data_IF_788278572718
#
_entry.id   IF_788278572718
#
_cell.length_a   1.000
_cell.length_b   1.000
_cell.length_c   1.000
_cell.angle_alpha   90.00
_cell.angle_beta   90.00
_cell.angle_gamma   90.00
#
_symmetry.space_group_name_H-M   'P 1'
#
loop_
_entity.id
_entity.type
_entity.pdbx_description
1 polymer ?
#
# COMPACT_ATOMS: atom_id res chain seq x y z
N UNK A 1 -6.78 1.64 7.78
CA UNK A 1 -5.68 0.75 8.21
C UNK A 1 -4.49 0.86 6.48
N UNK A 2 -5.33 0.79 5.57
CA UNK A 2 -4.67 0.56 3.87
C UNK A 2 -3.70 1.88 3.84
N UNK A 3 -4.27 2.92 4.03
CA UNK A 3 -3.47 4.39 3.78
C UNK A 3 -2.39 4.01 4.04
N UNK A 4 -2.13 3.31 5.80
CA UNK A 4 -0.89 3.84 6.42
C UNK A 4 0.22 3.21 5.42
N UNK A 5 -0.04 1.91 4.84
CA UNK A 5 1.13 0.78 4.02
C UNK A 5 0.53 1.54 2.99
N UNK A 6 0.08 2.30 2.24
CA UNK A 6 0.22 3.26 0.52
C UNK A 6 1.36 4.34 1.08
N UNK A 7 1.43 4.86 2.10
CA UNK A 7 2.22 6.09 2.46
C UNK A 7 3.68 5.28 2.67
N UNK A 8 3.52 4.11 3.05
CA UNK A 8 5.07 3.52 3.45
C UNK A 8 5.30 3.23 2.40
N UNK A 9 4.98 2.61 1.19
CA UNK A 9 5.25 1.91 0.08
C UNK A 9 5.78 3.30 -0.71
N UNK A 10 4.84 4.39 -0.88
CA UNK A 10 5.72 5.56 -1.53
C UNK A 10 6.50 5.90 -0.97
N UNK A 11 6.76 5.95 0.51
CA UNK A 11 8.10 6.59 0.76
C UNK A 11 9.31 5.53 0.61
N UNK A 12 9.07 4.78 0.32
CA UNK A 12 10.01 3.70 0.20
C UNK A 12 10.20 2.73 0.84
N UNK A 13 9.59 2.73 2.29
CA UNK A 13 9.98 1.81 3.30
C UNK A 13 9.27 0.85 3.26
N UNK A 14 8.57 0.46 2.59
CA UNK A 14 8.21 -1.31 2.43
C UNK A 14 7.69 -1.35 0.99
N UNK A 15 7.76 -2.57 0.66
CA UNK A 15 7.16 -2.94 -0.23
C UNK A 15 5.63 -3.34 -0.58
N UNK A 16 4.96 -3.58 -1.78
CA UNK A 16 3.25 -4.16 -1.54
C UNK A 16 3.40 -5.79 -1.17
N UNK A 17 4.33 -6.55 -1.44
CA UNK A 17 4.64 -7.64 -1.04
C UNK A 17 5.05 -7.75 0.39
N UNK A 18 5.14 -6.76 0.99
CA UNK A 18 5.17 -6.71 2.75
C UNK A 18 3.90 -6.63 3.07
N UNK A 19 2.83 -6.26 2.24
CA UNK A 19 1.51 -5.57 3.01
C UNK A 19 0.59 -7.25 3.31
N UNK A 20 -0.28 -7.60 4.16
CA UNK A 20 -0.79 -8.70 4.23
C UNK A 20 -2.14 -8.62 2.92
N UNK A 21 -1.93 -10.13 2.89
CA UNK A 21 -2.76 -10.19 1.32
C UNK A 21 -3.86 -9.87 1.72
N UNK A 22 -4.58 -9.66 2.34
CA UNK A 22 -5.82 -9.18 2.80
C UNK A 22 -6.14 -7.98 2.96
N UNK A 23 -4.85 -7.17 2.87
CA UNK A 23 -5.26 -5.91 2.51
C UNK A 23 -4.05 -5.11 1.13
N UNK A 24 -3.98 -6.01 0.28
CA UNK A 24 -2.87 -5.92 -0.78
C UNK A 24 -3.48 -5.15 -1.78
N UNK A 25 -4.99 -5.86 -2.29
CA UNK A 25 -6.06 -5.37 -3.42
C UNK A 25 -6.00 -3.47 -2.57
N UNK A 26 -6.38 -3.48 -1.48
CA UNK A 26 -7.05 -2.41 -1.31
C UNK A 26 -5.60 -1.50 -1.25
N UNK A 27 -4.58 -1.56 -1.01
CA UNK A 27 -3.34 -1.10 -0.76
C UNK A 27 -2.99 -0.49 -2.37
N UNK A 28 -3.32 -1.22 -3.18
CA UNK A 28 -3.06 -1.29 -4.27
C UNK A 28 -4.24 -0.64 -5.39
N UNK A 29 -5.12 -0.09 -4.66
CA UNK A 29 -6.21 0.59 -5.44
C UNK A 29 -6.25 2.41 -4.73
N UNK A 30 -5.67 2.15 -3.54
CA UNK A 30 -5.34 3.30 -2.94
C UNK A 30 -4.07 3.96 -3.64
N UNK A 31 -3.21 2.99 -4.04
CA UNK A 31 -1.92 3.76 -4.92
C UNK A 31 -2.01 4.16 -6.12
N UNK A 32 -3.03 3.59 -6.50
CA UNK A 32 -3.46 4.10 -8.01
C UNK A 32 -4.22 5.27 -8.04
N UNK A 33 -5.09 5.00 -7.21
CA UNK A 33 -5.87 6.45 -6.85
C UNK A 33 -5.45 7.71 -6.46
N UNK A 34 -3.85 7.90 -5.72
CA UNK A 34 -3.12 8.63 -5.25
C UNK A 34 -2.11 9.14 -6.14
N UNK A 35 -1.87 7.71 -6.86
CA UNK A 35 -0.45 7.40 -8.16
C UNK A 35 -0.83 8.91 -9.08
#
# INVERSE_FOLDING_TARGET
MAKIYARRIKAGLMTLEDVPEIWREKVKQLLEQEG
#
